data_IF_070618867572
#
_entry.id   IF_070618867572
#
_cell.length_a   1.000
_cell.length_b   1.000
_cell.length_c   1.000
_cell.angle_alpha   90.00
_cell.angle_beta   90.00
_cell.angle_gamma   90.00
#
_symmetry.space_group_name_H-M   'P 1'
#
loop_
_entity.id
_entity.type
_entity.pdbx_description
1 polymer ?
#
# COMPACT_ATOMS: atom_id res chain seq x y z
N UNK A 1 -21.49 10.11 21.41
CA UNK A 1 -19.97 10.38 21.97
C UNK A 1 -19.29 8.74 21.13
N UNK A 2 -19.21 9.35 20.13
CA UNK A 2 -18.70 8.59 18.72
C UNK A 2 -17.66 7.92 19.08
N UNK A 3 -17.69 6.28 19.53
CA UNK A 3 -15.92 5.33 19.17
C UNK A 3 -15.16 5.92 18.32
N UNK A 4 -13.94 6.02 18.39
CA UNK A 4 -12.86 6.06 17.19
C UNK A 4 -12.71 4.50 16.88
N UNK A 5 -13.29 4.13 15.68
CA UNK A 5 -12.54 2.95 14.81
C UNK A 5 -11.16 2.91 14.74
N UNK A 6 -10.66 2.00 15.50
CA UNK A 6 -9.00 1.56 14.47
C UNK A 6 -8.88 1.96 13.61
N UNK A 7 -8.24 2.99 13.02
CA UNK A 7 -7.21 3.55 12.18
C UNK A 7 -6.72 3.09 11.42
N UNK A 8 -6.17 2.00 11.60
CA UNK A 8 -4.70 1.11 11.19
C UNK A 8 -5.42 -0.31 11.65
N UNK A 9 -5.90 -1.45 10.38
CA UNK A 9 -6.27 -2.54 10.91
C UNK A 9 -5.68 -3.47 9.84
N UNK A 10 -5.03 -4.97 10.11
CA UNK A 10 -4.64 -6.11 9.47
C UNK A 10 -5.37 -6.45 9.78
N UNK A 11 -5.27 -7.85 8.42
CA UNK A 11 -5.84 -9.39 8.37
C UNK A 11 -4.57 -10.30 7.13
N UNK A 12 -4.64 -11.37 7.55
CA UNK A 12 -3.85 -12.45 6.58
C UNK A 12 -4.54 -12.37 5.02
N UNK A 13 -3.41 -12.08 4.22
CA UNK A 13 -3.60 -12.25 2.75
C UNK A 13 -4.10 -14.00 2.53
N UNK A 14 -4.53 -14.05 1.22
CA UNK A 14 -4.25 -15.39 0.57
C UNK A 14 -2.90 -16.22 0.42
N UNK A 15 -2.15 -14.75 0.05
CA UNK A 15 -1.06 -14.73 -0.96
C UNK A 15 0.10 -15.79 1.00
N UNK A 16 0.62 -16.30 0.96
CA UNK A 16 1.07 -17.06 1.68
C UNK A 16 2.33 -15.71 2.42
N UNK A 17 2.24 -15.47 3.91
CA UNK A 17 2.92 -14.62 4.76
C UNK A 17 2.77 -13.07 3.95
N UNK A 18 1.83 -12.75 3.40
CA UNK A 18 1.41 -11.49 2.99
C UNK A 18 0.27 -11.11 4.11
N UNK A 19 0.63 -9.71 4.70
CA UNK A 19 -0.31 -8.74 5.12
C UNK A 19 -1.40 -7.81 4.40
N UNK A 20 -2.83 -8.12 4.51
CA UNK A 20 -3.75 -7.07 3.79
C UNK A 20 -3.27 -6.20 5.09
N UNK A 21 -3.45 -4.66 4.68
CA UNK A 21 -3.84 -3.53 5.95
C UNK A 21 -4.21 -2.60 5.11
N UNK A 22 -5.41 -1.96 6.18
CA UNK A 22 -6.29 -1.05 5.92
C UNK A 22 -5.76 0.47 6.70
N UNK A 23 -6.15 1.47 6.10
CA UNK A 23 -6.07 2.62 6.74
C UNK A 23 -6.71 3.95 6.34
N UNK A 24 -8.35 4.07 7.43
CA UNK A 24 -8.63 5.39 7.36
C UNK A 24 -8.44 6.77 7.78
N UNK A 25 -8.61 7.10 6.65
CA UNK A 25 -8.92 9.01 6.90
C UNK A 25 -9.07 9.46 7.82
N UNK A 26 -8.59 10.70 8.62
CA UNK A 26 -9.78 11.07 9.43
C UNK A 26 -10.52 13.05 8.53
N UNK A 27 -11.47 13.03 9.12
CA UNK A 27 -12.19 13.79 8.10
C UNK A 27 -11.47 15.31 8.39
N UNK A 28 -10.55 15.38 9.48
CA UNK A 28 -9.23 16.44 9.76
C UNK A 28 -8.12 15.55 10.40
N UNK A 29 -7.56 15.60 9.83
CA UNK A 29 -6.31 15.00 9.56
C UNK A 29 -5.32 15.64 10.35
N UNK A 30 -4.10 15.39 11.08
CA UNK A 30 -3.57 16.42 11.92
C UNK A 30 -2.64 17.00 11.15
N UNK A 31 -2.24 18.04 11.11
CA UNK A 31 -0.56 18.85 10.17
C UNK A 31 0.39 18.03 10.19
N UNK A 32 0.84 17.41 11.31
CA UNK A 32 2.20 17.09 11.52
C UNK A 32 2.15 15.74 10.53
N UNK A 33 3.66 15.68 10.12
CA UNK A 33 4.00 14.52 9.11
C UNK A 33 3.77 13.38 10.07
N UNK A 34 3.68 11.81 9.41
CA UNK A 34 3.20 10.61 9.89
C UNK A 34 4.50 9.80 9.53
N UNK A 35 5.16 9.60 10.46
CA UNK A 35 6.19 7.93 10.03
C UNK A 35 5.96 6.64 10.22
N UNK A 36 6.18 6.52 9.20
CA UNK A 36 6.40 4.92 8.57
C UNK A 36 7.62 4.41 8.77
N UNK A 37 7.27 3.48 9.92
CA UNK A 37 8.60 3.01 10.97
C UNK A 37 9.41 1.73 9.46
N UNK A 38 10.40 1.91 9.37
CA UNK A 38 11.25 0.71 8.76
C UNK A 38 11.14 -0.22 8.73
N UNK A 39 10.09 -1.12 8.26
CA UNK A 39 9.93 -3.06 7.97
C UNK A 39 10.80 -3.89 7.20
N UNK A 40 11.67 -3.62 6.57
CA UNK A 40 12.47 -3.84 5.08
C UNK A 40 11.04 -4.64 4.35
N UNK A 41 9.95 -4.57 4.70
CA UNK A 41 9.05 -4.69 4.00
C UNK A 41 8.74 -4.35 2.34
N UNK A 42 8.03 -5.01 1.23
CA UNK A 42 7.67 -4.22 0.46
C UNK A 42 5.47 -3.67 0.29
N UNK A 43 5.31 -3.14 0.19
CA UNK A 43 3.79 -2.73 0.54
C UNK A 43 3.21 -2.72 -1.69
N UNK A 44 2.06 -3.02 -1.49
CA UNK A 44 1.47 -2.21 -2.74
C UNK A 44 0.24 -1.95 -2.49
N UNK A 45 0.12 -0.60 -2.65
CA UNK A 45 -0.73 0.66 -2.17
C UNK A 45 -1.74 0.75 -2.94
N UNK A 46 -3.14 0.93 -2.55
CA UNK A 46 -4.30 1.24 -3.74
C UNK A 46 -4.71 2.70 -2.60
N UNK A 47 -4.28 3.64 -3.25
CA UNK A 47 -4.90 5.24 -2.68
C UNK A 47 -5.35 6.39 -3.82
N UNK A 48 -6.37 6.86 -3.12
CA UNK A 48 -6.77 7.95 -4.42
C UNK A 48 -7.11 7.44 -5.82
N UNK A 49 -7.32 6.38 -5.90
CA UNK A 49 -7.52 5.95 -7.35
C UNK A 49 -5.96 5.04 -8.17
N UNK A 50 -5.06 5.40 -7.55
CA UNK A 50 -3.67 5.23 -8.23
C UNK A 50 -3.02 4.03 -7.28
N UNK A 51 -2.16 2.85 -7.73
CA UNK A 51 -1.27 1.71 -7.18
C UNK A 51 0.47 2.53 -7.44
N UNK A 52 -0.27 2.03 -5.49
CA UNK A 52 1.84 2.68 -5.51
C UNK A 52 2.47 1.41 -4.69
N UNK A 53 3.78 1.37 -5.32
CA UNK A 53 4.71 0.49 -5.02
C UNK A 53 5.49 0.76 -3.83
N UNK A 54 5.52 0.55 -2.43
CA UNK A 54 6.58 1.24 -1.56
C UNK A 54 7.58 -0.16 -1.80
N UNK A 55 8.90 0.76 -1.81
CA UNK A 55 10.35 -0.17 -1.56
C UNK A 55 10.68 -0.43 -0.52
N UNK A 56 11.32 -1.43 0.25
CA UNK A 56 11.75 -1.29 1.80
C UNK A 56 12.58 0.06 1.88
N UNK A 57 11.79 0.43 3.22
CA UNK A 57 12.64 1.48 3.79
C UNK A 57 13.55 0.90 4.92
N UNK A 58 14.91 1.63 4.49
CA UNK A 58 15.91 1.55 5.35
C UNK A 58 16.00 2.94 6.85
N UNK A 59 14.65 3.29 6.63
CA UNK A 59 14.74 4.79 7.24
C UNK A 59 13.46 5.05 7.58
N UNK A 60 12.57 5.82 8.53
CA UNK A 60 11.03 6.11 8.49
C UNK A 60 11.08 6.80 7.48
N UNK A 61 10.06 6.46 6.80
CA UNK A 61 9.32 7.49 5.40
C UNK A 61 8.20 8.36 6.47
N UNK A 62 8.39 9.51 5.78
CA UNK A 62 6.98 10.43 6.16
C UNK A 62 6.46 10.83 5.51
N UNK A 63 5.13 10.63 5.44
CA UNK A 63 3.80 10.76 4.63
C UNK A 63 3.20 11.97 5.07
N UNK A 64 3.09 12.85 3.13
CA UNK A 64 3.02 14.14 3.70
C UNK A 64 1.34 14.27 3.78
N UNK A 65 1.00 15.49 4.13
CA UNK A 65 -0.40 15.72 5.16
C UNK A 65 -1.12 15.43 3.40
N UNK A 66 -1.32 15.74 2.53
CA UNK A 66 -1.77 15.62 1.15
C UNK A 66 -2.08 14.49 1.00
N UNK A 67 -1.22 13.29 0.90
CA UNK A 67 -1.58 11.72 1.19
C UNK A 67 -1.98 10.97 2.08
N UNK A 68 -2.49 11.71 3.01
CA UNK A 68 -2.67 11.22 4.09
C UNK A 68 -4.53 10.28 3.45
N UNK A 69 -5.32 9.91 2.38
CA UNK A 69 -6.39 9.87 2.05
C UNK A 69 -6.50 8.22 2.73
N UNK A 70 -7.88 7.49 2.56
CA UNK A 70 -7.97 6.40 3.07
C UNK A 70 -7.24 5.54 2.27
N UNK A 71 -6.24 4.22 2.54
CA UNK A 71 -5.77 3.23 1.60
C UNK A 71 -5.83 1.95 2.40
N UNK A 72 -6.06 1.23 1.36
CA UNK A 72 -5.79 0.05 1.49
C UNK A 72 -4.31 -1.03 0.69
N UNK A 73 -3.57 -1.69 0.75
CA UNK A 73 -2.61 -2.13 1.06
C UNK A 73 -1.85 -3.76 1.01
N UNK A 74 -1.28 -4.13 0.25
CA UNK A 74 -1.19 -5.86 0.89
C UNK A 74 0.60 -5.92 1.09
N UNK A 75 1.04 -6.18 2.26
CA UNK A 75 2.69 -6.24 2.55
C UNK A 75 2.73 -7.76 1.93
N UNK A 76 4.43 -8.02 1.27
CA UNK A 76 4.45 -9.09 1.22
C UNK A 76 5.46 -9.83 1.90
N UNK A 77 5.14 -10.16 2.13
CA UNK A 77 6.72 -11.24 3.07
C UNK A 77 7.71 -10.94 2.23
N UNK A 78 9.18 -10.79 3.06
CA UNK A 78 10.55 -10.52 2.33
C UNK A 78 10.56 -11.49 1.21
N UNK A 79 10.79 -10.74 0.26
CA UNK A 79 11.66 -11.18 -0.73
C UNK A 79 10.51 -11.90 -2.35
N UNK A 80 9.42 -11.71 -1.59
CA UNK A 80 7.79 -12.09 -2.74
C UNK A 80 7.94 -10.94 -3.33
N UNK A 81 7.86 -9.59 -3.08
CA UNK A 81 7.35 -8.36 -4.22
C UNK A 81 8.19 -8.76 -5.30
N UNK A 82 9.52 -8.49 -5.28
CA UNK A 82 10.36 -8.64 -6.49
C UNK A 82 10.19 -9.57 -7.70
N UNK A 83 9.42 -10.71 -7.47
CA UNK A 83 9.38 -12.15 -8.33
C UNK A 83 8.29 -11.65 -8.61
N UNK A 84 6.81 -10.82 -7.60
CA UNK A 84 5.60 -10.90 -8.32
C UNK A 84 5.70 -9.90 -9.27
N UNK A 85 6.31 -8.28 -9.19
CA UNK A 85 6.06 -7.02 -9.41
C UNK A 85 7.79 -7.00 -10.45
N UNK A 86 8.48 -8.34 -10.58
CA UNK A 86 9.36 -7.99 -11.44
C UNK A 86 10.50 -6.71 -11.60
N UNK A 87 10.49 -6.36 -10.47
CA UNK A 87 11.41 -5.32 -10.10
C UNK A 87 12.43 -5.36 -8.91
N UNK A 88 13.68 -5.79 -9.14
CA UNK A 88 14.55 -5.97 -8.13
C UNK A 88 14.69 -4.76 -6.43
N UNK A 89 14.23 -5.32 -5.05
CA UNK A 89 13.73 -4.62 -4.02
C UNK A 89 14.78 -3.69 -3.79
N UNK A 90 16.36 -4.01 -4.42
CA UNK A 90 16.92 -2.59 -4.32
C UNK A 90 17.03 -1.25 -5.28
N UNK A 91 16.24 -1.45 -6.53
CA UNK A 91 16.34 -0.32 -7.19
C UNK A 91 14.80 0.66 -6.66
N UNK A 92 13.69 0.29 -5.74
CA UNK A 92 12.79 1.26 -4.60
C UNK A 92 13.51 0.78 -3.35
N UNK A 93 14.36 0.80 -2.84
CA UNK A 93 15.18 0.66 -1.42
C UNK A 93 14.77 1.88 -1.02
N UNK A 94 13.88 2.49 -0.27
CA UNK A 94 13.78 3.82 0.48
C UNK A 94 12.87 5.15 -0.30
N UNK A 95 12.30 4.46 -1.93
CA UNK A 95 11.64 5.13 -2.80
C UNK A 95 9.98 4.39 -2.75
N UNK A 96 9.55 5.43 -3.75
CA UNK A 96 7.62 4.67 -3.95
C UNK A 96 7.86 5.20 -5.47
N UNK A 97 6.76 4.24 -6.02
CA UNK A 97 7.26 4.21 -8.14
C UNK A 97 5.47 4.04 -7.58
N UNK A 98 5.16 4.67 -8.77
CA UNK A 98 3.27 4.14 -9.33
C UNK A 98 3.59 2.83 -9.95
N UNK A 99 2.87 2.11 -10.18
CA UNK A 99 2.99 0.78 -10.68
C UNK A 99 2.98 0.74 -11.67
N UNK A 100 2.04 1.89 -12.33
CA UNK A 100 2.00 2.73 -14.15
C UNK A 100 3.80 2.97 -14.38
N UNK A 101 4.41 3.02 -13.80
CA UNK A 101 6.02 3.36 -14.26
C UNK A 101 6.94 1.65 -14.26
N UNK A 102 6.08 1.15 -13.72
CA UNK A 102 6.89 -0.52 -13.77
C UNK A 102 6.29 -1.43 -14.60
N UNK A 103 4.44 -1.21 -14.51
CA UNK A 103 4.36 -2.52 -15.28
C UNK A 103 3.35 -1.14 -16.55
N UNK A 104 3.09 -2.47 -17.76
CA UNK A 104 2.39 -1.85 -19.16
C UNK A 104 0.97 -1.32 -18.41
N UNK A 105 0.50 -0.16 -18.81
CA UNK A 105 -0.54 1.02 -18.51
C UNK A 105 -2.16 0.35 -18.48
N UNK A 106 -1.97 -0.93 -19.75
CA UNK A 106 -2.99 -1.41 -19.58
C UNK A 106 -3.49 -2.84 -18.90
N UNK A 107 -2.58 -3.26 -18.13
CA UNK A 107 -2.07 -4.05 -16.86
C UNK A 107 -2.63 -3.42 -15.66
N UNK A 108 -1.76 -2.05 -15.50
CA UNK A 108 -2.31 -1.76 -14.10
C UNK A 108 -3.71 -1.05 -14.42
N UNK A 109 -4.56 -0.54 -15.36
CA UNK A 109 -5.70 -0.32 -15.46
C UNK A 109 -6.62 -1.76 -14.99
N UNK A 110 -6.58 -2.64 -15.49
CA UNK A 110 -7.14 -4.26 -15.48
C UNK A 110 -7.20 -4.17 -13.99
N UNK A 111 -5.75 -4.24 -13.61
CA UNK A 111 -5.55 -4.36 -12.02
C UNK A 111 -6.71 -3.32 -11.17
N UNK A 112 -6.62 -2.27 -11.17
CA UNK A 112 -7.39 -1.36 -10.63
C UNK A 112 -8.76 -1.32 -11.19
N UNK A 113 -9.30 -2.05 -12.49
CA UNK A 113 -10.63 -2.00 -12.45
C UNK A 113 -11.03 -2.98 -11.27
N UNK A 114 -10.17 -4.18 -11.48
CA UNK A 114 -10.71 -5.56 -10.49
C UNK A 114 -10.96 -5.22 -8.78
N UNK A 115 -9.78 -4.14 -9.03
CA UNK A 115 -9.45 -3.95 -6.97
C UNK A 115 -10.88 -2.99 -6.83
N UNK A 116 -11.70 -2.11 -7.65
CA UNK A 116 -12.57 -1.19 -7.81
C UNK A 116 -14.02 -1.57 -7.77
N UNK A 117 -14.07 -2.90 -8.38
CA UNK A 117 -15.02 -3.73 -8.55
C UNK A 117 -15.37 -4.32 -6.79
N UNK A 118 -14.48 -4.74 -6.38
CA UNK A 118 -14.43 -5.95 -4.91
C UNK A 118 -15.14 -4.39 -4.07
N UNK A 119 -16.45 -4.57 -3.65
CA UNK A 119 -17.00 -4.29 -2.49
C UNK A 119 -16.01 -4.31 -1.23
N UNK A 120 -14.66 -4.76 -0.68
CA UNK A 120 -13.97 -4.59 0.26
C UNK A 120 -12.57 -4.70 -0.59
N UNK A 121 -12.23 -3.39 -0.77
CA UNK A 121 -10.48 -3.60 -0.99
C UNK A 121 -9.56 -4.37 -0.47
N UNK A 122 -9.97 -4.98 0.66
CA UNK A 122 -8.68 -5.79 1.18
C UNK A 122 -9.09 -6.75 1.15
N UNK A 123 -10.02 -7.40 0.23
CA UNK A 123 -10.83 -8.44 -0.42
C UNK A 123 -10.16 -9.27 -1.53
N UNK A 124 -10.05 -8.17 -2.72
CA UNK A 124 -9.38 -7.86 -4.29
C UNK A 124 -7.87 -8.31 -3.60
N UNK A 125 -7.43 -9.50 -3.77
CA UNK A 125 -6.08 -9.57 -4.18
C UNK A 125 -5.57 -10.39 -5.24
N UNK A 126 -4.48 -9.74 -4.94
CA UNK A 126 -3.80 -10.50 -6.62
C UNK A 126 -3.71 -11.72 -7.10
#
# INVERSE_FOLDING_TARGET
>A
MSEERPRYQERPSRLPGAVVWTWDASDRPPREPRSVLPDGCMDLIRTGGRLVVAGPDTHAFQVAPGDRGSCAAIRFAPGTAPVLLGVPAHELRDHRAELADLWPAAAVRRLTERLDEAADPAAAQI
#
